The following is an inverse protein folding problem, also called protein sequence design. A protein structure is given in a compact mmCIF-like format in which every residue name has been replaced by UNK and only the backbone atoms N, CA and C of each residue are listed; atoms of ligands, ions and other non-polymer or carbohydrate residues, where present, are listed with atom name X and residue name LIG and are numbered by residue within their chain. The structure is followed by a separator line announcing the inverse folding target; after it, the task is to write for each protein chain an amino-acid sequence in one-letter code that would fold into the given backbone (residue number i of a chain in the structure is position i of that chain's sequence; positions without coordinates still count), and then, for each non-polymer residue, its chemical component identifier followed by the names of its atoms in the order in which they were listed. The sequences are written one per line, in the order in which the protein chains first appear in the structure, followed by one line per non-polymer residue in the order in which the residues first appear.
data_IF_822938919662
#
_entry.id   IF_822938919662
#
_cell.length_a   1.000
_cell.length_b   1.000
_cell.length_c   1.000
_cell.angle_alpha   90.00
_cell.angle_beta   90.00
_cell.angle_gamma   90.00
#
_symmetry.space_group_name_H-M   'P 1'
#
loop_
_entity.id
_entity.type
_entity.pdbx_description
1 polymer ?
#
# COMPACT_ATOMS: atom_id res chain seq x y z
N UNK A 1 -7.45 8.12 24.88
CA UNK A 1 -7.65 7.07 23.97
C UNK A 1 -6.82 6.31 23.31
N UNK A 2 -6.79 5.29 24.37
CA UNK A 2 -5.21 3.83 23.62
C UNK A 2 -5.29 3.87 22.43
N UNK A 3 -4.65 3.98 21.38
CA UNK A 3 -4.35 3.64 19.99
C UNK A 3 -4.29 2.23 20.19
N UNK A 4 -4.91 1.11 20.33
CA UNK A 4 -5.05 -0.24 20.04
C UNK A 4 -3.58 -0.82 19.15
N UNK A 5 -2.14 -0.90 19.63
CA UNK A 5 -0.93 -0.86 18.90
C UNK A 5 -0.98 -2.40 18.23
N UNK A 6 -2.05 -2.84 17.80
CA UNK A 6 -1.96 -4.21 17.53
C UNK A 6 -2.93 -4.12 15.89
N UNK A 7 -2.95 -3.26 15.62
CA UNK A 7 -4.55 -3.35 14.72
C UNK A 7 -3.57 -2.38 13.23
N UNK A 8 -3.43 -3.31 12.58
CA UNK A 8 -2.85 -2.65 11.11
C UNK A 8 -4.68 -1.94 10.05
N UNK A 9 -4.50 -0.46 9.91
CA UNK A 9 -5.23 0.07 8.82
C UNK A 9 -5.32 0.70 7.66
N UNK A 10 -5.97 0.23 7.18
CA UNK A 10 -5.46 0.43 5.38
C UNK A 10 -6.91 1.33 4.76
N UNK A 11 -6.31 2.49 4.06
CA UNK A 11 -6.99 2.47 3.30
C UNK A 11 -7.75 1.91 2.32
N UNK A 12 -9.03 1.53 1.68
CA UNK A 12 -9.25 0.24 0.87
C UNK A 12 -10.55 1.16 -0.28
N UNK A 13 -10.15 0.78 -1.53
CA UNK A 13 -11.20 1.16 -2.58
C UNK A 13 -12.39 0.09 -3.36
N UNK A 14 -13.67 0.06 -3.03
CA UNK A 14 -13.95 -1.28 -3.77
C UNK A 14 -13.69 -1.13 -5.05
N UNK A 15 -13.53 -2.25 -5.58
CA UNK A 15 -13.59 -3.03 -6.80
C UNK A 15 -15.20 -3.27 -7.36
N UNK A 16 -15.75 -2.31 -7.98
CA UNK A 16 -16.74 -2.48 -8.57
C UNK A 16 -17.08 -1.76 -10.09
N UNK A 17 -18.26 -1.45 -10.86
CA UNK A 17 -18.48 -0.93 -12.00
C UNK A 17 -19.56 0.37 -11.94
N UNK A 18 -20.33 0.58 -10.63
CA UNK A 18 -20.83 1.10 -9.92
C UNK A 18 -19.91 2.70 -9.76
N UNK A 19 -20.26 3.79 -10.69
CA UNK A 19 -19.41 4.70 -10.03
C UNK A 19 -19.47 5.09 -8.98
N UNK A 20 -20.57 5.57 -8.87
CA UNK A 20 -20.99 6.02 -6.79
C UNK A 20 -20.07 5.01 -5.62
N UNK A 21 -20.43 3.73 -6.29
CA UNK A 21 -19.36 2.60 -5.19
C UNK A 21 -18.32 2.74 -4.92
N UNK A 22 -17.25 2.74 -6.23
CA UNK A 22 -15.88 3.59 -6.40
C UNK A 22 -15.64 4.72 -5.94
N UNK A 23 -16.58 5.78 -5.28
CA UNK A 23 -16.13 6.69 -5.03
C UNK A 23 -16.14 7.08 -3.49
N UNK A 24 -16.96 5.79 -3.36
CA UNK A 24 -16.73 5.67 -1.56
C UNK A 24 -15.52 5.29 -1.45
N UNK A 25 -15.17 5.50 0.43
CA UNK A 25 -13.38 5.39 0.81
C UNK A 25 -13.89 4.35 2.45
N UNK A 26 -12.64 3.09 2.08
CA UNK A 26 -13.24 2.31 3.05
C UNK A 26 -12.15 1.99 4.26
N UNK A 27 -12.21 2.11 5.58
CA UNK A 27 -11.08 1.90 6.17
C UNK A 27 -11.29 0.35 7.06
N UNK A 28 -9.98 -0.55 6.11
CA UNK A 28 -9.92 -1.78 6.79
C UNK A 28 -9.01 -2.23 7.46
N UNK A 29 -9.79 -2.60 9.03
CA UNK A 29 -8.99 -3.18 9.87
C UNK A 29 -8.47 -4.46 10.17
N UNK A 30 -7.33 -4.53 10.54
CA UNK A 30 -6.77 -5.87 10.74
C UNK A 30 -6.33 -6.09 12.38
N UNK A 31 -6.94 -6.66 13.08
CA UNK A 31 -6.25 -7.04 15.18
C UNK A 31 -5.63 -7.90 14.87
N UNK A 32 -4.05 -7.97 14.78
CA UNK A 32 -3.44 -9.00 14.76
C UNK A 32 -3.26 -9.99 15.82
N UNK A 33 -3.86 -9.49 17.23
CA UNK A 33 -4.08 -10.49 18.17
C UNK A 33 -5.23 -11.71 18.31
N UNK A 34 -6.44 -10.85 17.78
CA UNK A 34 -7.33 -11.45 17.85
C UNK A 34 -7.99 -12.62 16.13
N UNK A 35 -7.12 -11.72 14.98
CA UNK A 35 -6.97 -11.76 14.13
C UNK A 35 -8.46 -12.14 13.63
N UNK A 36 -9.38 -10.73 13.34
CA UNK A 36 -10.55 -10.40 13.01
C UNK A 36 -10.15 -9.14 12.32
N UNK A 37 -11.02 -9.04 11.07
CA UNK A 37 -10.67 -7.98 10.32
C UNK A 37 -12.41 -7.15 10.49
N UNK A 38 -12.60 -6.05 10.45
CA UNK A 38 -13.50 -4.76 10.58
C UNK A 38 -13.08 -4.12 9.21
N UNK A 39 -14.67 -3.37 8.82
CA UNK A 39 -14.72 -2.70 7.41
C UNK A 39 -15.65 -1.44 7.79
N UNK A 40 -14.51 -0.09 8.07
CA UNK A 40 -15.84 0.99 8.40
C UNK A 40 -16.07 1.93 7.07
N UNK A 41 -16.96 2.10 6.33
CA UNK A 41 -16.98 3.12 5.44
C UNK A 41 -17.11 4.69 5.92
N UNK A 42 -16.48 5.40 5.02
CA UNK A 42 -15.46 6.55 5.40
C UNK A 42 -16.68 7.42 4.64
N UNK A 43 -16.23 9.08 5.42
CA UNK A 43 -16.90 9.99 5.12
C UNK A 43 -16.83 10.23 3.61
N UNK A 44 -18.71 10.23 2.40
CA UNK A 44 -18.67 10.20 1.45
C UNK A 44 -19.51 11.70 1.39
N UNK A 45 -19.74 11.96 0.03
CA UNK A 45 -20.79 13.24 -0.37
C UNK A 45 -22.27 12.96 0.24
N UNK A 46 -22.30 11.44 0.28
CA UNK A 46 -23.40 11.11 0.80
C UNK A 46 -23.44 10.76 2.42
N UNK A 47 -22.44 10.34 3.26
CA UNK A 47 -22.47 10.26 4.08
C UNK A 47 -21.13 10.89 5.35
N UNK A 48 -22.09 11.82 6.54
CA UNK A 48 -21.21 12.41 6.91
C UNK A 48 -20.21 11.91 8.22
N UNK A 49 -20.89 11.03 8.61
CA UNK A 49 -20.37 9.94 9.42
C UNK A 49 -19.75 8.50 8.81
N UNK A 50 -18.20 8.14 9.93
CA UNK A 50 -18.20 6.65 9.54
C UNK A 50 -18.78 5.86 9.73
N UNK A 51 -19.35 5.30 9.15
CA UNK A 51 -20.48 3.95 9.13
C UNK A 51 -20.13 3.07 9.06
N UNK A 52 -20.23 1.82 10.06
CA UNK A 52 -19.60 0.50 9.90
C UNK A 52 -20.35 -0.47 9.08
N UNK A 53 -19.34 -1.19 8.11
CA UNK A 53 -19.32 -1.67 7.19
C UNK A 53 -19.68 -3.42 7.43
N UNK A 54 -18.31 -3.50 8.35
CA UNK A 54 -18.78 -4.95 9.09
C UNK A 54 -18.01 -5.05 10.48
N UNK A 55 -18.38 -6.18 10.99
CA UNK A 55 -18.51 -6.16 12.23
C UNK A 55 -17.17 -6.72 12.48
N UNK A 56 -16.27 -6.43 13.61
CA UNK A 56 -14.55 -7.49 13.75
C UNK A 56 -15.01 -8.75 13.95
N UNK A 57 -14.99 -9.48 12.85
CA UNK A 57 -14.76 -10.95 12.14
C UNK A 57 -13.90 -11.68 12.09
N UNK A 58 -13.71 -13.09 12.16
CA UNK A 58 -13.04 -13.69 11.27
C UNK A 58 -13.17 -14.02 9.96
N UNK A 59 -12.69 -13.61 8.79
CA UNK A 59 -12.90 -13.35 7.39
C UNK A 59 -11.96 -14.42 6.87
N UNK A 60 -12.69 -15.50 5.57
CA UNK A 60 -12.26 -16.69 5.49
C UNK A 60 -11.96 -15.75 3.70
N UNK A 61 -10.64 -15.80 3.62
CA UNK A 61 -10.35 -15.59 1.89
C UNK A 61 -10.59 -16.92 0.86
N UNK A 62 -11.93 -16.62 0.12
CA UNK A 62 -12.84 -17.60 -0.70
C UNK A 62 -11.65 -18.42 -1.95
N UNK A 63 -10.59 -17.40 -1.65
CA UNK A 63 -9.33 -18.25 -3.07
C UNK A 63 -8.55 -19.46 -1.90
N UNK A 64 -7.82 -19.31 -1.13
CA UNK A 64 -7.22 -20.09 -0.44
C UNK A 64 -7.92 -20.65 1.01
N UNK A 65 -9.31 -20.51 0.64
CA UNK A 65 -10.09 -21.18 1.54
C UNK A 65 -9.77 -21.17 3.49
N UNK A 66 -8.75 -20.16 3.85
CA UNK A 66 -8.44 -20.15 4.79
C UNK A 66 -8.78 -18.53 5.26
N UNK A 67 -8.49 -18.40 6.87
CA UNK A 67 -8.92 -17.18 7.86
C UNK A 67 -7.42 -16.21 6.91
N UNK A 68 -7.48 -14.77 6.45
CA UNK A 68 -6.94 -14.03 6.41
C UNK A 68 -5.66 -13.85 7.31
N UNK A 69 -4.50 -13.32 7.11
CA UNK A 69 -3.61 -13.35 8.07
C UNK A 69 -2.91 -12.34 7.73
N UNK A 70 -2.20 -11.66 8.73
CA UNK A 70 -1.14 -10.26 8.79
C UNK A 70 -0.53 -9.79 7.60
N UNK A 71 0.14 -11.26 6.85
CA UNK A 71 0.69 -11.23 5.52
C UNK A 71 -0.59 -10.92 4.15
N UNK A 72 -1.36 -11.08 4.31
CA UNK A 72 -2.64 -10.98 3.23
C UNK A 72 -2.38 -9.08 3.03
N UNK A 73 -2.31 -8.71 4.44
CA UNK A 73 -2.32 -7.20 4.23
C UNK A 73 -1.34 -6.34 3.65
N UNK A 74 -1.43 -5.62 2.81
CA UNK A 74 -0.86 -5.10 2.09
C UNK A 74 -0.87 -3.79 1.09
N UNK A 75 -0.68 -2.91 0.94
CA UNK A 75 -0.90 -1.76 -0.05
C UNK A 75 -0.95 -2.89 -1.87
N UNK A 76 -2.13 -2.94 -2.54
CA UNK A 76 -2.30 -3.08 -3.47
C UNK A 76 -2.98 -4.45 -3.23
N UNK A 77 -2.57 -5.46 -2.50
CA UNK A 77 -3.49 -6.26 -2.02
C UNK A 77 -5.00 -6.42 -1.91
N UNK A 78 -5.70 -7.44 -2.54
CA UNK A 78 -6.86 -7.72 -2.72
C UNK A 78 -8.07 -8.20 -1.74
N UNK A 79 -8.84 -8.01 -0.87
CA UNK A 79 -9.80 -7.89 0.83
C UNK A 79 -10.79 -8.55 -0.18
N UNK A 80 -11.29 -9.87 -0.24
CA UNK A 80 -12.94 -10.07 -0.47
C UNK A 80 -13.50 -10.18 0.69
N UNK A 81 -14.39 -9.45 1.26
CA UNK A 81 -15.40 -9.72 2.58
C UNK A 81 -16.66 -9.06 2.35
N UNK A 82 -17.73 -9.59 2.94
CA UNK A 82 -18.64 -9.38 3.02
C UNK A 82 -19.62 -9.43 1.43
N UNK A 83 -18.92 -10.07 0.56
CA UNK A 83 -19.43 -10.41 -0.99
C UNK A 83 -18.86 -8.86 -1.85
N UNK A 84 -18.24 -8.30 -0.93
CA UNK A 84 -17.46 -7.46 -2.05
C UNK A 84 -16.11 -7.63 -2.22
N UNK A 85 -15.35 -7.05 -2.95
CA UNK A 85 -13.80 -7.25 -3.45
C UNK A 85 -13.18 -5.53 -3.17
N UNK A 86 -12.34 -5.68 -2.25
CA UNK A 86 -11.65 -4.49 -1.88
C UNK A 86 -10.00 -4.52 -2.46
N UNK A 87 -9.68 -3.18 -2.41
CA UNK A 87 -8.09 -3.04 -3.29
C UNK A 87 -7.98 -2.00 -1.87
N UNK A 88 -6.63 -2.63 -1.30
CA UNK A 88 -5.71 -1.78 -0.05
C UNK A 88 -4.88 -0.73 -0.95
N UNK A 89 -5.57 0.66 -0.89
CA UNK A 89 -4.85 1.66 -1.60
C UNK A 89 -3.55 2.57 -0.80
N UNK A 90 -3.97 2.89 0.30
CA UNK A 90 -3.04 3.08 1.34
C UNK A 90 -3.13 2.52 2.74
N UNK A 91 -2.57 3.13 3.61
CA UNK A 91 -2.14 2.72 4.87
C UNK A 91 -1.58 3.88 6.03
N UNK A 92 -2.21 3.88 7.22
CA UNK A 92 -2.02 4.58 8.43
C UNK A 92 -0.22 4.72 8.42
N UNK A 93 0.13 5.85 8.66
CA UNK A 93 1.61 6.13 9.33
C UNK A 93 2.14 4.98 10.50
N UNK A 94 1.24 4.75 11.47
CA UNK A 94 1.67 3.88 12.13
C UNK A 94 1.50 2.45 11.67
N UNK A 95 0.65 2.00 10.64
CA UNK A 95 0.32 0.83 10.37
C UNK A 95 1.72 0.69 8.86
N UNK A 96 2.55 1.69 8.45
CA UNK A 96 3.75 0.99 7.81
C UNK A 96 5.07 1.40 8.60
N UNK A 97 4.48 1.95 9.84
CA UNK A 97 5.95 2.22 10.40
C UNK A 97 5.81 1.19 11.00
N UNK A 98 4.75 0.07 11.83
CA UNK A 98 4.54 -1.01 12.37
C UNK A 98 5.15 -2.16 11.28
N UNK A 99 4.65 -2.05 10.21
CA UNK A 99 5.24 -3.20 9.07
C UNK A 99 6.81 -3.47 8.65
N UNK A 100 7.37 -1.77 8.74
CA UNK A 100 8.84 -1.71 8.36
C UNK A 100 9.64 -2.11 9.96
N UNK A 101 9.05 -2.30 11.14
CA UNK A 101 9.68 -3.03 12.50
C UNK A 101 10.11 -4.70 12.27
N UNK A 102 8.82 -5.11 11.20
CA UNK A 102 9.04 -6.69 10.99
C UNK A 102 9.18 -6.81 9.78
N UNK A 103 9.62 -6.82 8.80
CA UNK A 103 10.21 -6.74 7.43
C UNK A 103 10.32 -8.99 7.47
N UNK A 104 10.40 -9.58 8.62
CA UNK A 104 10.65 -10.78 7.74
C UNK A 104 9.10 -11.30 8.00
N UNK A 105 7.52 -10.26 8.61
CA UNK A 105 6.85 -10.66 8.17
C UNK A 105 5.62 -9.90 7.23
N UNK A 106 6.30 -9.63 6.98
CA UNK A 106 5.76 -8.10 5.74
C UNK A 106 7.10 -8.07 4.86
N UNK A 107 7.00 -8.88 3.89
CA UNK A 107 8.31 -9.16 2.59
C UNK A 107 8.51 -7.66 2.10
N UNK A 108 6.94 -6.98 1.69
CA UNK A 108 7.39 -5.43 0.52
C UNK A 108 8.01 -4.43 1.69
N UNK A 109 8.70 -4.22 3.16
CA UNK A 109 8.69 -3.57 3.76
C UNK A 109 10.60 -3.86 3.75
N UNK A 110 10.77 -4.89 3.55
CA UNK A 110 12.46 -5.16 3.06
C UNK A 110 12.96 -4.66 1.66
N UNK A 111 14.05 -3.41 2.54
CA UNK A 111 14.26 -2.89 1.43
C UNK A 111 15.16 -3.26 0.33
N UNK A 112 15.90 -4.40 0.83
CA UNK A 112 16.65 -5.39 -0.02
C UNK A 112 15.63 -6.08 -1.24
N UNK A 113 14.71 -6.25 -1.01
CA UNK A 113 14.01 -6.92 -1.35
C UNK A 113 13.30 -6.31 -2.40
N UNK A 114 12.58 -4.71 -1.88
CA UNK A 114 12.12 -4.13 -2.69
C UNK A 114 13.28 -3.57 -4.17
N UNK A 115 14.80 -3.94 -3.91
CA UNK A 115 15.68 -3.61 -4.72
C UNK A 115 15.57 -4.84 -5.53
N UNK A 116 15.46 -6.08 -5.08
CA UNK A 116 15.26 -6.96 -6.20
C UNK A 116 14.47 -6.68 -6.83
N UNK A 117 12.81 -6.81 -6.72
CA UNK A 117 11.59 -6.03 -7.09
C UNK A 117 12.59 -5.07 -8.60
N UNK A 118 13.13 -3.87 -7.89
CA UNK A 118 12.89 -2.84 -8.75
C UNK A 118 13.61 -3.41 -10.28
N UNK A 119 15.25 -3.96 -9.86
CA UNK A 119 16.13 -5.28 -10.73
C UNK A 119 15.66 -5.93 -11.92
N UNK A 120 13.59 -6.65 -11.65
CA UNK A 120 13.51 -7.28 -12.83
C UNK A 120 12.71 -6.15 -13.43
N UNK A 121 12.19 -4.96 -13.20
CA UNK A 121 11.56 -4.39 -14.42
C UNK A 121 12.76 -4.28 -15.63
N UNK A 122 11.92 -4.75 -16.76
CA UNK A 122 12.82 -5.22 -17.64
C UNK A 122 12.83 -3.23 -18.89
N UNK A 123 12.01 -2.62 -18.17
CA UNK A 123 12.03 -0.71 -18.62
C UNK A 123 13.26 -0.24 -17.97
N UNK A 124 13.42 0.28 -18.89
CA UNK A 124 14.68 1.46 -18.31
C UNK A 124 14.15 2.62 -17.23
N UNK A 125 14.28 2.08 -15.62
CA UNK A 125 13.99 2.70 -14.70
C UNK A 125 14.42 4.24 -14.77
N UNK A 126 15.68 4.46 -14.68
CA UNK A 126 16.24 5.66 -14.86
C UNK A 126 15.68 6.45 -15.84
N UNK A 127 15.21 5.96 -17.30
CA UNK A 127 14.20 7.12 -18.33
C UNK A 127 13.76 6.95 -17.94
N UNK A 128 12.81 6.46 -17.10
CA UNK A 128 11.48 6.61 -17.19
C UNK A 128 11.26 7.79 -15.21
N UNK A 129 12.11 8.19 -14.52
CA UNK A 129 12.62 9.42 -13.80
C UNK A 129 13.03 10.03 -14.40
N UNK A 130 13.83 10.01 -15.52
CA UNK A 130 13.71 11.44 -15.91
C UNK A 130 12.97 11.89 -17.03
N UNK A 131 12.10 11.28 -17.51
CA UNK A 131 10.86 11.83 -18.57
C UNK A 131 9.80 12.08 -17.33
N UNK A 132 9.97 11.41 -16.78
CA UNK A 132 8.51 12.24 -15.43
C UNK A 132 9.28 13.72 -14.99
N UNK A 133 10.71 14.17 -15.10
CA UNK A 133 10.69 14.90 -14.44
C UNK A 133 12.63 15.02 -15.07
N UNK A 134 12.30 16.35 -16.15
CA UNK A 134 13.16 16.36 -17.07
C UNK A 134 14.58 17.59 -16.26
N UNK A 135 14.08 18.27 -15.48
CA UNK A 135 14.41 19.11 -14.74
C UNK A 135 15.07 19.08 -13.72
N UNK A 136 15.54 17.91 -13.38
CA UNK A 136 15.94 17.85 -11.65
C UNK A 136 16.79 16.79 -11.77
N UNK A 137 18.06 16.82 -11.22
CA UNK A 137 19.12 15.75 -11.11
C UNK A 137 18.71 15.48 -9.61
N UNK A 138 18.31 13.78 -9.95
CA UNK A 138 18.18 12.69 -8.77
C UNK A 138 17.29 12.76 -7.65
N UNK A 139 16.30 14.12 -7.74
CA UNK A 139 15.24 14.08 -6.81
C UNK A 139 14.09 14.45 -7.71
N UNK A 140 12.72 14.21 -6.67
CA UNK A 140 12.04 14.35 -7.37
C UNK A 140 10.78 14.41 -6.40
N UNK A 141 9.33 15.49 -6.74
CA UNK A 141 8.54 15.78 -5.75
C UNK A 141 7.75 13.84 -5.12
N UNK A 142 7.53 13.37 -4.79
CA UNK A 142 7.00 12.74 -3.82
C UNK A 142 5.91 11.71 -4.93
N UNK A 143 4.18 12.51 -5.38
CA UNK A 143 3.40 12.34 -5.89
C UNK A 143 3.72 11.89 -7.12
N UNK A 144 4.76 12.40 -7.85
CA UNK A 144 5.07 12.08 -9.47
C UNK A 144 6.24 11.04 -9.54
N UNK A 145 6.73 10.82 -8.31
CA UNK A 145 7.89 9.60 -8.20
C UNK A 145 6.75 8.06 -7.61
N UNK A 146 5.96 8.38 -6.78
CA UNK A 146 4.77 7.36 -7.18
C UNK A 146 3.79 7.00 -8.08
N UNK A 147 3.64 7.67 -9.10
CA UNK A 147 3.16 7.73 -10.14
C UNK A 147 4.01 7.09 -11.14
N UNK A 148 5.41 6.90 -11.32
CA UNK A 148 6.76 6.37 -11.85
C UNK A 148 6.95 5.03 -11.30
N UNK A 149 6.78 4.97 -9.56
CA UNK A 149 7.26 3.64 -9.18
C UNK A 149 6.18 2.54 -9.56
N UNK A 150 4.59 3.16 -9.59
CA UNK A 150 3.52 2.61 -9.72
C UNK A 150 3.10 2.11 -11.09
N UNK A 151 4.30 2.46 -12.06
CA UNK A 151 3.82 2.19 -13.48
C UNK A 151 4.57 1.19 -13.43
N UNK A 152 5.59 0.74 -12.93
CA UNK A 152 6.29 -0.94 -12.62
C UNK A 152 5.21 -1.58 -12.08
N UNK A 153 4.35 -1.87 -11.65
CA UNK A 153 3.48 -2.75 -11.24
C UNK A 153 2.72 -3.29 -12.53
N UNK A 154 3.11 -5.01 -12.33
CA UNK A 154 2.41 -5.51 -11.16
C UNK A 154 4.44 -6.19 -10.63
N UNK A 155 5.40 -6.03 -11.65
CA UNK A 155 6.66 -6.19 -11.05
C UNK A 155 7.15 -5.64 -9.95
N UNK A 156 6.77 -4.34 -9.56
CA UNK A 156 7.30 -3.74 -8.46
C UNK A 156 5.76 -3.58 -7.87
N UNK A 157 5.54 -4.42 -6.96
CA UNK A 157 4.47 -4.43 -6.10
C UNK A 157 4.39 -2.77 -5.25
N UNK A 158 2.92 -2.52 -4.86
CA UNK A 158 2.90 -1.03 -4.69
C UNK A 158 3.13 -0.85 -2.98
N UNK A 159 3.44 -1.91 -2.42
CA UNK A 159 3.33 -1.85 -1.04
C UNK A 159 4.99 -1.65 -1.00
N UNK A 160 5.57 -2.28 -2.14
CA UNK A 160 7.28 -1.71 -1.77
C UNK A 160 7.59 -0.71 -2.12
N UNK A 161 6.82 -0.23 -3.85
CA UNK A 161 6.80 1.36 -4.14
C UNK A 161 6.79 2.30 -2.74
N UNK A 162 5.70 2.18 -2.05
CA UNK A 162 5.28 3.03 -0.46
C UNK A 162 6.78 2.64 0.24
N UNK A 163 7.30 1.76 0.30
CA UNK A 163 8.35 1.54 1.37
C UNK A 163 10.21 2.21 0.53
N UNK A 164 10.06 2.20 -0.63
CA UNK A 164 10.53 2.95 -1.17
C UNK A 164 10.78 3.89 -1.13
N UNK A 165 9.40 4.96 -1.32
CA UNK A 165 9.10 6.18 -1.18
C UNK A 165 9.16 6.60 0.29
N UNK A 166 8.98 5.94 1.42
CA UNK A 166 8.98 6.60 2.84
C UNK A 166 10.58 6.32 3.30
N UNK A 167 11.10 5.15 2.47
CA UNK A 167 12.77 5.11 3.04
C UNK A 167 13.83 6.77 1.99
N UNK A 168 13.52 6.48 0.81
CA UNK A 168 14.34 7.37 0.40
C UNK A 168 13.80 9.06 -0.16
N UNK A 169 12.73 9.56 0.68
CA UNK A 169 12.07 10.56 0.91
C UNK A 169 12.67 11.86 2.20
N UNK A 170 13.00 13.18 1.61
CA UNK A 170 13.24 13.79 2.71
C UNK A 170 12.34 15.20 2.46
N UNK A 171 11.90 16.27 2.68
CA UNK A 171 11.63 17.09 3.06
C UNK A 171 10.63 17.49 1.67
N UNK A 172 9.95 16.21 1.54
CA UNK A 172 8.83 16.17 0.51
C UNK A 172 9.62 15.85 -0.89
N UNK A 173 10.42 15.64 -1.01
CA UNK A 173 11.19 15.26 -2.28
C UNK A 173 11.51 13.94 -2.16
N UNK A 174 11.60 12.92 -3.03
CA UNK A 174 12.16 11.65 -3.21
C UNK A 174 13.10 11.61 -3.81
N UNK A 175 14.26 11.22 -3.40
CA UNK A 175 15.89 10.73 -4.09
C UNK A 175 15.82 9.77 -4.85
N UNK A 176 15.57 9.45 -6.38
CA UNK A 176 15.48 7.97 -7.18
C UNK A 176 16.99 7.71 -7.54
N UNK A 177 18.19 9.16 -7.41
CA UNK A 177 19.07 8.66 -7.68
C UNK A 177 19.77 7.55 -6.83
N UNK A 178 19.63 7.61 -4.94
CA UNK A 178 19.90 6.99 -4.13
C UNK A 178 19.40 5.71 -4.13
N UNK A 179 17.89 5.53 -4.92
CA UNK A 179 17.62 4.41 -5.62
C UNK A 179 17.97 3.05 -6.31
N UNK A 180 18.37 4.32 -7.43
CA UNK A 180 19.14 3.57 -9.05
C UNK A 180 20.68 3.07 -7.93
N UNK A 181 21.45 3.81 -7.38
CA UNK A 181 22.41 2.91 -6.80
C UNK A 181 22.43 2.13 -6.04
N UNK A 182 21.33 2.32 -5.24
CA UNK A 182 21.21 1.04 -3.83
C UNK A 182 20.55 -0.29 -4.79
N UNK A 183 19.95 -0.29 -5.96
CA UNK A 183 19.29 -1.09 -6.98
C UNK A 183 20.65 -1.64 -7.80
N UNK A 184 21.47 -1.03 -7.90
CA UNK A 184 22.81 -1.19 -8.90
C UNK A 184 22.02 -0.82 -10.09
N UNK A 185 21.12 -0.37 -10.54
CA UNK A 185 20.66 0.32 -12.02
C UNK A 185 21.43 1.69 -12.63
N UNK A 186 21.89 1.05 -13.71
CA UNK A 186 23.19 1.97 -13.96
C UNK A 186 22.41 3.44 -15.44
#
# INVERSE_FOLDING_TARGET
MQEDTENLVFNAKMITENPEEKARVFSISFNLREKKLSILEGKSSFCISPQRFLSPSTVIDPTTKSPYTESSFYIGSRIIAAGRLFELVDASDYTLSYMEAYPNRFPYTDVDLCFEYLKKVTENVQLKFQDANPAAFGTMPIEQAREVLYSFHPTLPKHASVTLLRRFSAEGRFNYQAVLEGANIC
#
